data_IF_018838390284
#
_entry.id   IF_018838390284
#
_cell.length_a   1.000
_cell.length_b   1.000
_cell.length_c   1.000
_cell.angle_alpha   90.00
_cell.angle_beta   90.00
_cell.angle_gamma   90.00
#
_symmetry.space_group_name_H-M   'P 1'
#
loop_
_entity.id
_entity.type
_entity.pdbx_description
1 polymer ?
#
# COMPACT_ATOMS: atom_id res chain seq x y z
N UNK A 1 36.43 -1.11 -9.94
CA UNK A 1 35.24 -1.32 -9.57
C UNK A 1 33.70 -0.37 -10.15
N UNK A 2 33.35 -1.49 -11.07
CA UNK A 2 32.07 -1.16 -12.17
C UNK A 2 30.40 -0.30 -10.95
N UNK A 3 30.37 0.94 -10.98
CA UNK A 3 29.43 1.40 -10.27
C UNK A 3 28.05 0.95 -10.73
N UNK A 4 27.25 0.54 -10.00
CA UNK A 4 25.57 0.57 -10.69
C UNK A 4 25.23 1.24 -11.34
N UNK A 5 24.52 1.06 -12.05
CA UNK A 5 23.31 2.47 -13.04
C UNK A 5 22.51 3.11 -12.22
N UNK A 6 22.35 4.14 -12.50
CA UNK A 6 20.76 4.76 -12.02
C UNK A 6 20.08 4.85 -12.75
N UNK A 7 18.40 4.13 -12.82
CA UNK A 7 17.91 4.15 -13.52
C UNK A 7 16.81 4.97 -13.68
N UNK A 8 16.16 5.43 -14.88
CA UNK A 8 15.10 6.49 -14.91
C UNK A 8 13.99 5.51 -15.15
N UNK A 9 12.84 6.35 -14.83
CA UNK A 9 11.73 5.46 -14.82
C UNK A 9 10.99 5.70 -16.39
N UNK A 10 10.47 4.12 -16.11
CA UNK A 10 10.54 3.46 -17.89
C UNK A 10 9.20 3.54 -17.85
N UNK A 11 8.65 3.51 -18.75
CA UNK A 11 7.40 4.11 -20.11
C UNK A 11 7.11 2.52 -20.49
N UNK A 12 5.58 2.47 -20.53
CA UNK A 12 4.98 1.45 -21.20
C UNK A 12 3.89 1.92 -21.87
N UNK A 13 3.22 1.08 -23.07
CA UNK A 13 1.94 1.62 -23.95
C UNK A 13 0.87 1.30 -23.00
N UNK A 14 0.22 1.79 -23.00
CA UNK A 14 -1.19 1.63 -22.52
C UNK A 14 -2.61 1.44 -23.58
N UNK A 15 -3.33 0.48 -23.49
CA UNK A 15 -4.62 0.66 -25.08
C UNK A 15 -5.60 0.05 -24.04
N UNK A 16 -6.74 0.52 -23.84
CA UNK A 16 -7.55 0.09 -23.31
C UNK A 16 -7.83 -0.42 -22.62
N UNK A 17 -9.04 -1.71 -22.95
CA UNK A 17 -9.27 -2.88 -22.03
C UNK A 17 -8.15 -3.92 -22.13
N UNK A 18 -7.15 -3.88 -21.82
CA UNK A 18 -5.87 -4.65 -22.37
C UNK A 18 -5.43 -5.78 -21.35
N UNK A 19 -5.46 -6.84 -22.14
CA UNK A 19 -5.87 -8.13 -21.32
C UNK A 19 -4.13 -8.95 -20.03
N UNK A 20 -3.62 -8.07 -20.73
CA UNK A 20 -2.03 -7.77 -20.19
C UNK A 20 -1.68 -6.38 -20.06
N UNK A 21 -0.99 -6.21 -18.84
CA UNK A 21 -0.58 -5.18 -18.17
C UNK A 21 0.30 -5.17 -18.16
N UNK A 22 1.74 -4.26 -17.98
CA UNK A 22 2.93 -3.29 -17.72
C UNK A 22 2.29 -3.26 -16.15
N UNK A 23 2.84 -3.64 -14.91
CA UNK A 23 2.50 -2.82 -13.98
C UNK A 23 4.08 -2.35 -13.26
N UNK A 24 5.40 -2.83 -13.72
CA UNK A 24 6.30 -1.82 -13.02
C UNK A 24 8.13 -2.72 -14.43
N UNK A 25 8.38 -1.60 -14.77
CA UNK A 25 9.53 -2.24 -15.08
C UNK A 25 11.00 -0.99 -14.85
N UNK A 26 11.99 -2.05 -14.79
CA UNK A 26 13.46 -1.38 -14.26
C UNK A 26 14.55 -2.06 -14.82
N UNK A 27 15.22 -0.73 -15.80
CA UNK A 27 16.77 -1.21 -15.52
C UNK A 27 17.72 -1.75 -15.05
N UNK A 28 18.47 -2.59 -14.60
CA UNK A 28 19.19 -2.34 -13.47
C UNK A 28 20.88 -3.06 -14.09
N UNK A 29 21.42 -3.11 -12.94
CA UNK A 29 23.07 -3.84 -12.84
C UNK A 29 24.15 -2.74 -13.12
N UNK A 30 25.27 -3.17 -13.75
CA UNK A 30 26.13 -2.46 -14.50
C UNK A 30 26.26 -2.22 -15.55
N UNK A 31 27.13 -1.16 -16.43
CA UNK A 31 27.22 -1.41 -17.80
C UNK A 31 27.59 -2.35 -18.80
N UNK A 32 28.74 -3.25 -18.48
CA UNK A 32 28.93 -4.74 -19.14
C UNK A 32 27.78 -5.46 -18.78
N UNK A 33 26.91 -5.66 -18.07
CA UNK A 33 25.89 -6.51 -17.88
C UNK A 33 24.55 -5.86 -16.97
N UNK A 34 23.74 -5.20 -18.17
CA UNK A 34 22.77 -4.34 -17.95
C UNK A 34 21.77 -5.72 -17.68
N UNK A 35 20.53 -5.46 -17.52
CA UNK A 35 19.37 -6.04 -17.21
C UNK A 35 17.97 -5.43 -17.01
N UNK A 36 16.64 -6.01 -18.34
CA UNK A 36 15.34 -5.29 -18.00
C UNK A 36 14.68 -6.34 -16.87
N UNK A 37 13.98 -5.82 -16.53
CA UNK A 37 12.88 -6.68 -15.44
C UNK A 37 11.74 -6.06 -15.47
N UNK A 38 10.87 -7.31 -15.47
CA UNK A 38 9.46 -6.31 -15.83
C UNK A 38 8.43 -7.02 -15.05
N UNK A 39 7.63 -6.75 -14.29
CA UNK A 39 6.23 -7.35 -13.88
C UNK A 39 4.86 -6.88 -14.58
N UNK A 40 4.28 -8.05 -14.84
CA UNK A 40 2.58 -7.89 -15.59
C UNK A 40 1.88 -8.46 -14.68
N UNK A 41 0.11 -7.67 -15.07
CA UNK A 41 -0.72 -7.91 -14.73
C UNK A 41 -1.12 -9.50 -15.83
N UNK A 42 -1.84 -10.32 -15.78
CA UNK A 42 -2.66 -11.13 -16.49
C UNK A 42 -4.26 -11.07 -16.49
N UNK A 43 -4.93 -10.37 -17.21
CA UNK A 43 -6.38 -10.24 -16.86
C UNK A 43 -7.00 -11.14 -17.51
N UNK A 44 -6.16 -12.17 -18.71
CA UNK A 44 -7.15 -13.06 -19.16
C UNK A 44 -7.70 -13.94 -18.48
N UNK A 45 -8.57 -14.78 -18.90
CA UNK A 45 -8.94 -16.20 -18.16
C UNK A 45 -8.29 -17.30 -18.39
N UNK A 46 -7.22 -17.00 -18.76
CA UNK A 46 -5.75 -18.34 -18.95
C UNK A 46 -5.10 -17.56 -18.50
N UNK A 47 -3.64 -18.49 -18.42
CA UNK A 47 -2.54 -18.70 -17.83
C UNK A 47 -1.55 -17.99 -18.88
N UNK A 48 -0.54 -16.82 -18.73
CA UNK A 48 -0.03 -16.58 -19.67
C UNK A 48 1.52 -16.42 -19.23
N UNK A 49 1.83 -17.54 -20.48
CA UNK A 49 3.29 -18.14 -20.49
C UNK A 49 4.40 -18.05 -21.22
N UNK A 50 4.24 -16.75 -22.03
CA UNK A 50 4.95 -15.96 -23.00
C UNK A 50 4.64 -14.66 -23.20
N UNK A 51 5.48 -13.93 -23.60
CA UNK A 51 5.23 -12.31 -23.95
C UNK A 51 6.09 -11.70 -24.82
N UNK A 52 5.75 -11.55 -26.34
CA UNK A 52 6.59 -11.08 -26.94
C UNK A 52 6.12 -9.53 -26.81
N UNK A 53 7.35 -8.67 -27.10
CA UNK A 53 6.98 -7.44 -26.85
C UNK A 53 8.54 -6.26 -27.31
N UNK A 54 8.16 -5.25 -27.55
CA UNK A 54 8.76 -4.24 -28.23
C UNK A 54 9.52 -2.77 -27.56
N UNK A 55 10.76 -2.59 -27.52
CA UNK A 55 11.10 -1.79 -26.25
C UNK A 55 12.34 -0.67 -26.96
N UNK A 56 12.36 0.67 -26.85
CA UNK A 56 13.22 1.83 -27.34
C UNK A 56 14.49 1.71 -26.03
N UNK A 57 15.41 2.13 -25.96
CA UNK A 57 16.46 2.45 -24.95
C UNK A 57 16.62 3.87 -25.09
N UNK A 58 16.94 4.34 -23.73
CA UNK A 58 17.26 5.54 -23.74
C UNK A 58 18.42 5.71 -23.00
N UNK A 59 19.33 6.64 -23.17
CA UNK A 59 20.65 6.90 -22.23
C UNK A 59 20.09 7.87 -21.14
N UNK A 60 20.99 8.41 -20.37
CA UNK A 60 20.78 9.47 -19.01
C UNK A 60 20.39 10.74 -19.45
N UNK A 61 20.80 11.26 -20.69
CA UNK A 61 20.17 12.45 -21.05
C UNK A 61 18.52 12.64 -21.99
N UNK A 62 17.66 11.26 -21.97
CA UNK A 62 16.81 10.59 -22.85
C UNK A 62 16.81 10.39 -24.00
N UNK A 63 18.20 10.28 -24.83
CA UNK A 63 18.07 10.14 -26.15
C UNK A 63 18.60 8.74 -26.46
N UNK A 64 17.70 8.49 -27.87
CA UNK A 64 17.47 7.01 -28.45
C UNK A 64 18.34 6.67 -28.37
N UNK A 65 18.98 5.06 -27.93
CA UNK A 65 19.90 4.59 -28.36
C UNK A 65 19.48 3.32 -29.87
N UNK A 66 18.19 3.20 -29.83
CA UNK A 66 18.34 2.34 -31.01
C UNK A 66 17.13 3.35 -32.27
N UNK A 67 17.73 3.09 -33.17
CA UNK A 67 16.74 3.53 -34.60
C UNK A 67 15.21 2.99 -34.37
N UNK A 68 15.46 1.62 -34.77
CA UNK A 68 13.95 1.14 -34.50
C UNK A 68 13.48 0.34 -33.31
N UNK A 69 13.00 0.21 -32.96
CA UNK A 69 12.09 -0.92 -31.44
C UNK A 69 12.75 -2.21 -31.51
N UNK A 70 13.06 -2.63 -30.68
CA UNK A 70 13.87 -3.94 -30.47
C UNK A 70 13.10 -5.10 -30.14
N UNK A 71 12.80 -6.01 -30.56
CA UNK A 71 11.79 -7.31 -29.81
C UNK A 71 12.68 -8.20 -29.29
N UNK A 72 11.31 -8.08 -28.15
CA UNK A 72 12.19 -9.04 -27.38
C UNK A 72 10.74 -10.56 -26.73
N UNK A 73 11.56 -11.80 -27.28
CA UNK A 73 10.27 -12.77 -26.81
C UNK A 73 10.59 -13.60 -25.40
N UNK A 74 10.12 -13.05 -24.18
CA UNK A 74 10.49 -13.73 -23.10
C UNK A 74 9.27 -15.01 -22.56
N UNK A 75 9.68 -15.61 -22.44
CA UNK A 75 9.33 -16.85 -22.26
C UNK A 75 10.03 -17.66 -20.77
N UNK A 76 9.32 -19.01 -20.34
CA UNK A 76 9.55 -19.76 -19.30
C UNK A 76 9.19 -18.88 -18.20
N UNK A 77 7.67 -18.51 -17.89
CA UNK A 77 7.28 -18.08 -17.16
C UNK A 77 5.61 -18.52 -16.71
N UNK A 78 4.90 -18.82 -15.73
CA UNK A 78 3.47 -18.86 -15.66
C UNK A 78 2.96 -17.81 -15.02
N UNK A 79 2.07 -16.77 -15.37
CA UNK A 79 1.20 -15.71 -14.81
C UNK A 79 0.00 -16.10 -14.68
N UNK A 80 -0.76 -16.68 -13.62
CA UNK A 80 -2.34 -17.02 -13.87
C UNK A 80 -3.01 -16.05 -13.84
N UNK A 81 -4.38 -16.30 -14.27
CA UNK A 81 -5.23 -15.53 -14.27
C UNK A 81 -5.46 -14.39 -13.20
N UNK A 82 -5.82 -13.63 -13.26
CA UNK A 82 -6.17 -12.14 -12.47
C UNK A 82 -4.52 -12.23 -11.33
N UNK A 83 -3.64 -12.28 -11.76
CA UNK A 83 -2.35 -12.35 -10.83
C UNK A 83 -1.58 -11.01 -11.79
N UNK A 84 -0.59 -10.95 -10.91
CA UNK A 84 0.35 -10.67 -10.99
C UNK A 84 1.84 -11.02 -10.93
N UNK A 85 2.77 -11.07 -12.19
CA UNK A 85 4.30 -12.09 -11.78
C UNK A 85 5.20 -11.38 -12.29
N UNK A 86 6.27 -11.78 -12.48
CA UNK A 86 7.75 -11.37 -13.03
C UNK A 86 8.01 -12.33 -14.20
N UNK A 87 8.13 -11.57 -15.52
CA UNK A 87 8.15 -12.27 -16.40
C UNK A 87 9.76 -12.91 -16.73
N UNK A 88 10.67 -12.53 -15.66
CA UNK A 88 12.01 -12.90 -15.87
C UNK A 88 12.47 -11.52 -16.31
N UNK A 89 14.45 -11.80 -16.30
CA UNK A 89 14.70 -11.12 -16.84
C UNK A 89 16.01 -10.94 -18.25
N UNK A 90 15.43 -9.91 -18.99
CA UNK A 90 16.21 -10.12 -20.03
C UNK A 90 17.22 -9.00 -19.90
N UNK A 91 18.60 -9.80 -20.29
CA UNK A 91 20.01 -8.92 -20.14
C UNK A 91 19.94 -8.14 -21.66
N UNK A 92 20.25 -6.56 -21.48
CA UNK A 92 20.83 -6.22 -22.32
C UNK A 92 21.67 -5.77 -23.38
N UNK A 93 21.48 -5.95 -24.45
CA UNK A 93 22.67 -6.18 -25.59
C UNK A 93 23.64 -5.08 -25.34
N UNK A 94 24.57 -4.95 -25.40
CA UNK A 94 25.91 -4.44 -25.04
C UNK A 94 26.03 -2.91 -25.79
N UNK A 95 25.79 -3.52 -26.97
CA UNK A 95 25.58 -2.03 -27.60
C UNK A 95 24.72 -1.13 -27.42
N UNK A 96 23.31 -1.03 -26.28
CA UNK A 96 22.87 -0.66 -25.47
C UNK A 96 23.17 -0.43 -23.98
N UNK A 97 24.78 -0.41 -23.73
CA UNK A 97 25.29 -0.66 -22.53
C UNK A 97 25.14 0.96 -21.26
N UNK A 98 24.36 1.74 -22.76
CA UNK A 98 24.34 3.16 -21.94
C UNK A 98 23.04 3.38 -21.33
N UNK A 99 21.45 2.23 -21.32
CA UNK A 99 20.17 2.33 -21.21
C UNK A 99 20.35 2.38 -20.00
N UNK A 100 19.48 3.47 -19.83
CA UNK A 100 18.60 4.50 -17.94
C UNK A 100 17.31 3.87 -17.88
N UNK A 101 17.06 4.42 -19.50
CA UNK A 101 15.22 3.78 -19.24
C UNK A 101 14.67 3.04 -20.56
N UNK A 102 13.87 2.63 -20.32
CA UNK A 102 13.25 1.46 -21.63
C UNK A 102 11.44 2.11 -21.59
N UNK A 103 11.13 2.76 -22.68
CA UNK A 103 10.04 2.35 -23.24
C UNK A 103 9.29 0.89 -23.99
N UNK A 104 8.30 0.49 -23.35
CA UNK A 104 7.69 -0.83 -23.51
C UNK A 104 6.22 -0.98 -24.56
N UNK A 105 6.07 -1.70 -25.36
CA UNK A 105 4.99 -1.65 -26.10
C UNK A 105 4.90 -3.03 -26.51
N UNK A 106 3.62 -3.72 -25.85
CA UNK A 106 3.66 -4.63 -25.67
C UNK A 106 3.02 -5.51 -27.82
N UNK A 107 3.38 -6.76 -27.92
CA UNK A 107 2.96 -7.16 -28.83
C UNK A 107 1.94 -8.14 -28.69
N UNK A 108 1.92 -9.32 -27.75
CA UNK A 108 1.36 -10.42 -28.38
C UNK A 108 1.59 -11.67 -26.88
N UNK A 109 0.67 -11.80 -26.20
CA UNK A 109 0.85 -12.22 -25.37
C UNK A 109 0.13 -14.13 -25.60
N UNK A 110 0.83 -15.45 -25.03
CA UNK A 110 0.84 -16.76 -25.13
C UNK A 110 0.39 -17.31 -24.11
N UNK A 111 -0.77 -18.00 -23.97
CA UNK A 111 -1.07 -18.54 -23.20
C UNK A 111 -1.25 -20.41 -23.29
N UNK A 112 -1.68 -20.64 -21.81
CA UNK A 112 -0.93 -22.48 -21.68
C UNK A 112 -1.85 -23.40 -22.71
N UNK A 113 -3.06 -22.70 -23.77
CA UNK A 113 -4.04 -23.95 -24.26
C UNK A 113 -2.95 -23.61 -25.76
N UNK A 114 -2.10 -22.55 -26.03
CA UNK A 114 -1.31 -22.39 -27.33
C UNK A 114 -2.13 -21.79 -27.38
N UNK A 115 -2.90 -20.58 -27.80
CA UNK A 115 -3.45 -19.27 -28.58
C UNK A 115 -2.54 -18.31 -27.87
N UNK A 116 -2.70 -17.56 -29.17
CA UNK A 116 -1.66 -16.05 -29.03
C UNK A 116 -3.11 -15.29 -29.07
N UNK A 117 -2.34 -13.84 -28.47
CA UNK A 117 -3.39 -12.97 -28.72
C UNK A 117 -2.55 -11.41 -28.95
N UNK A 118 -2.78 -10.45 -29.71
CA UNK A 118 -2.21 -9.50 -30.05
C UNK A 118 -2.66 -8.18 -29.34
N UNK A 119 -1.24 -7.60 -28.57
CA UNK A 119 -1.65 -6.76 -27.56
C UNK A 119 -0.89 -5.35 -28.23
N UNK A 120 -1.30 -5.06 -29.50
CA UNK A 120 -0.94 -3.78 -30.26
C UNK A 120 -2.44 -2.90 -30.30
N UNK A 121 -2.34 -2.02 -29.94
CA UNK A 121 -3.86 -1.49 -29.73
C UNK A 121 -3.60 -0.50 -30.64
N UNK A 122 -4.53 -0.05 -31.39
CA UNK A 122 -4.61 1.67 -32.39
C UNK A 122 -4.42 2.81 -31.43
N UNK A 123 -5.51 2.88 -30.80
CA UNK A 123 -5.30 3.89 -29.42
C UNK A 123 -4.45 3.44 -28.45
N UNK A 124 -3.04 4.19 -28.57
CA UNK A 124 -2.34 3.76 -26.92
C UNK A 124 -1.64 4.86 -27.06
N UNK A 125 -1.33 4.79 -25.58
CA UNK A 125 -0.64 6.13 -25.07
C UNK A 125 0.62 5.43 -24.02
N UNK A 126 1.71 6.04 -23.94
CA UNK A 126 3.03 5.97 -22.87
C UNK A 126 2.67 6.37 -21.82
N UNK A 127 2.82 5.63 -21.35
CA UNK A 127 2.61 6.16 -19.74
C UNK A 127 3.70 6.17 -18.99
N UNK A 128 4.42 7.07 -17.72
CA UNK A 128 5.30 6.71 -16.89
C UNK A 128 4.80 5.34 -15.96
N UNK A 129 6.02 4.31 -15.77
CA UNK A 129 6.01 3.89 -14.88
C UNK A 129 6.72 3.88 -13.56
N UNK A 130 6.10 4.94 -12.37
CA UNK A 130 6.82 5.02 -10.91
C UNK A 130 7.01 4.65 -10.34
N UNK A 131 8.21 4.04 -10.30
CA UNK A 131 9.09 3.35 -9.36
C UNK A 131 9.10 3.74 -7.86
N UNK A 132 8.38 3.01 -7.21
CA UNK A 132 8.11 3.31 -5.69
C UNK A 132 9.13 2.44 -4.85
N UNK A 133 9.93 3.03 -4.08
CA UNK A 133 10.68 2.25 -2.72
C UNK A 133 10.45 1.98 -2.00
N UNK A 134 10.65 0.46 -1.30
CA UNK A 134 10.19 -0.40 -0.43
C UNK A 134 9.50 0.31 0.54
N UNK A 135 9.84 1.37 1.19
CA UNK A 135 9.16 2.07 2.01
C UNK A 135 7.93 2.63 1.16
N UNK A 136 7.95 3.59 0.15
CA UNK A 136 6.73 4.09 0.18
C UNK A 136 5.64 2.83 -0.16
N UNK A 137 6.24 1.95 -1.11
CA UNK A 137 5.02 0.95 -1.37
C UNK A 137 4.65 0.19 0.11
N UNK A 138 5.79 0.31 0.80
CA UNK A 138 4.72 -0.38 2.22
C UNK A 138 4.18 0.62 2.92
N UNK A 139 4.33 2.20 2.73
CA UNK A 139 2.87 3.74 3.49
C UNK A 139 2.12 3.20 2.36
N UNK A 140 2.10 3.02 0.97
CA UNK A 140 0.86 3.14 0.15
C UNK A 140 0.30 1.78 0.19
N UNK A 141 0.69 0.74 1.10
CA UNK A 141 0.05 -0.61 1.18
C UNK A 141 -0.59 -0.37 2.34
N UNK A 142 -0.07 0.26 3.50
CA UNK A 142 -0.93 0.39 4.88
C UNK A 142 -2.07 1.53 4.66
N UNK A 143 -1.61 2.30 3.86
CA UNK A 143 -3.28 3.65 3.20
C UNK A 143 -4.16 3.30 2.67
N UNK A 144 -4.05 2.30 1.60
CA UNK A 144 -5.05 1.63 -0.02
C UNK A 144 -5.25 0.16 0.23
N UNK A 145 -4.28 -0.01 1.09
CA UNK A 145 -4.99 -2.00 1.63
C UNK A 145 -3.44 -3.02 0.68
N UNK A 146 -3.63 -3.84 0.87
CA UNK A 146 -2.64 -4.65 0.67
C UNK A 146 -2.47 -5.20 -0.94
N UNK A 147 -3.42 -4.59 -1.74
CA UNK A 147 -3.33 -4.96 -2.96
C UNK A 147 -2.79 -3.96 -3.88
N UNK A 148 -2.94 -2.55 -3.02
CA UNK A 148 -1.76 -1.68 -3.74
C UNK A 148 -0.48 -1.65 -4.03
N UNK A 149 -0.08 -1.41 -5.32
CA UNK A 149 1.13 -1.48 -6.24
C UNK A 149 1.86 -0.18 -6.30
N UNK A 150 0.94 0.50 -6.79
CA UNK A 150 1.71 2.13 -7.48
C UNK A 150 0.90 3.14 -7.18
N UNK A 151 1.22 4.65 -7.37
CA UNK A 151 0.32 5.89 -7.26
C UNK A 151 -0.53 5.44 -8.40
N UNK A 152 -1.83 6.23 -8.09
CA UNK A 152 -2.87 6.58 -8.92
C UNK A 152 -2.66 7.22 -10.07
N UNK A 153 -2.79 7.52 -11.35
CA UNK A 153 -2.53 8.53 -12.47
C UNK A 153 -3.86 8.80 -13.08
N UNK A 154 -3.57 9.75 -13.44
CA UNK A 154 -4.51 10.51 -14.37
C UNK A 154 -3.90 10.66 -16.18
N UNK A 155 -3.71 9.85 -16.73
CA UNK A 155 -3.40 9.93 -18.43
C UNK A 155 -4.46 10.66 -19.21
N UNK A 156 -3.95 11.16 -20.50
CA UNK A 156 -4.31 11.27 -21.10
C UNK A 156 -6.02 10.33 -21.97
N UNK A 157 -5.51 9.18 -22.39
CA UNK A 157 -6.66 8.59 -22.81
C UNK A 157 -7.01 7.45 -21.18
N UNK A 158 -6.19 7.60 -20.28
CA UNK A 158 -6.76 6.12 -19.65
C UNK A 158 -6.36 7.14 -18.11
N UNK A 159 -6.75 6.29 -17.10
CA UNK A 159 -6.61 6.77 -15.69
C UNK A 159 -6.04 5.38 -14.97
N UNK A 160 -4.66 5.51 -14.10
CA UNK A 160 -4.47 4.06 -13.61
C UNK A 160 -5.09 4.06 -11.80
N UNK A 161 -5.45 2.99 -11.33
CA UNK A 161 -6.07 2.73 -9.92
C UNK A 161 -4.93 2.53 -9.49
N UNK A 162 -4.72 2.88 -8.42
CA UNK A 162 -3.98 2.40 -7.01
C UNK A 162 -3.62 0.40 -7.11
N UNK A 163 -4.08 -0.17 -7.11
CA UNK A 163 -3.90 -1.84 -7.67
C UNK A 163 -2.97 -1.69 -8.73
N UNK A 164 -2.66 -1.07 -9.38
CA UNK A 164 -2.37 -0.45 -10.75
C UNK A 164 -2.46 -0.93 -11.82
N UNK A 165 -4.07 -1.27 -11.76
CA UNK A 165 -4.85 -1.71 -13.56
C UNK A 165 -5.35 -0.36 -14.42
N UNK A 166 -4.72 -0.22 -15.17
CA UNK A 166 -5.23 0.89 -16.08
C UNK A 166 -6.65 0.68 -16.44
N UNK A 167 -7.29 1.82 -16.57
CA UNK A 167 -8.97 1.88 -16.72
C UNK A 167 -8.97 2.89 -17.91
N UNK A 168 -10.16 3.10 -18.71
CA UNK A 168 -10.76 3.51 -19.93
C UNK A 168 -10.94 5.19 -18.65
N UNK A 169 -10.64 6.27 -19.68
CA UNK A 169 -10.45 7.42 -19.26
C UNK A 169 -11.99 8.01 -18.97
N UNK A 170 -12.94 7.38 -19.29
CA UNK A 170 -14.26 7.69 -19.00
C UNK A 170 -14.97 6.57 -17.43
N UNK A 171 -13.90 6.03 -17.56
CA UNK A 171 -14.54 4.72 -16.45
C UNK A 171 -14.80 5.84 -14.47
N UNK A 172 -15.56 5.28 -14.16
CA UNK A 172 -15.67 6.22 -12.83
C UNK A 172 -15.30 4.74 -11.80
N UNK A 173 -14.96 4.20 -11.77
CA UNK A 173 -14.33 2.91 -10.78
C UNK A 173 -13.74 1.56 -11.64
N UNK A 174 -12.13 1.49 -10.74
CA UNK A 174 -11.16 0.59 -11.19
C UNK A 174 -12.41 -1.06 -11.90
N UNK A 175 -11.67 -1.43 -13.06
CA UNK A 175 -12.00 -2.29 -13.83
C UNK A 175 -11.93 -3.38 -12.87
N UNK A 176 -10.89 -3.91 -12.12
CA UNK A 176 -10.34 -4.80 -11.24
C UNK A 176 -10.61 -4.97 -10.27
N UNK A 177 -10.67 -3.61 -9.11
CA UNK A 177 -10.85 -3.93 -7.93
C UNK A 177 -11.96 -2.62 -7.55
N UNK A 178 -12.68 -2.15 -8.33
CA UNK A 178 -13.64 -1.93 -7.96
C UNK A 178 -14.06 -0.29 -7.24
N UNK A 179 -12.76 0.18 -7.09
CA UNK A 179 -12.47 1.76 -6.02
C UNK A 179 -13.03 2.65 -7.03
N UNK A 180 -13.40 3.88 -6.20
CA UNK A 180 -13.54 5.13 -7.34
C UNK A 180 -12.79 5.77 -7.53
N UNK A 181 -12.76 6.11 -9.15
CA UNK A 181 -11.60 7.07 -9.80
C UNK A 181 -11.23 8.12 -8.69
N UNK A 182 -12.39 9.27 -8.32
CA UNK A 182 -12.52 10.02 -8.14
C UNK A 182 -11.44 10.21 -6.77
N UNK A 183 -12.11 9.04 -5.68
CA UNK A 183 -11.05 8.84 -4.58
C UNK A 183 -9.98 8.30 -4.76
N UNK A 184 -9.35 7.27 -5.50
CA UNK A 184 -7.87 6.85 -5.58
C UNK A 184 -7.38 8.09 -6.57
N UNK A 185 -7.78 9.06 -7.24
CA UNK A 185 -7.12 10.10 -7.53
C UNK A 185 -6.90 10.93 -7.05
N UNK A 186 -7.66 11.31 -5.86
CA UNK A 186 -7.93 12.65 -4.35
C UNK A 186 -6.45 11.81 -3.84
N UNK A 187 -6.73 10.56 -3.29
CA UNK A 187 -6.19 10.20 -2.14
C UNK A 187 -4.62 9.46 -2.45
N UNK A 188 -4.58 9.13 -3.23
CA UNK A 188 -3.35 7.98 -3.59
C UNK A 188 -2.17 8.72 -4.84
N UNK A 189 -2.54 9.35 -5.25
CA UNK A 189 -1.80 10.35 -6.62
C UNK A 189 -0.61 10.85 -6.47
N UNK A 190 0.03 11.03 -4.76
CA UNK A 190 1.56 11.11 -4.66
C UNK A 190 1.75 10.70 -3.33
N UNK A 191 3.06 10.16 -2.96
CA UNK A 191 3.21 10.15 -1.45
C UNK A 191 3.05 11.31 -0.63
N UNK A 192 3.24 12.10 -1.33
CA UNK A 192 3.52 13.46 -0.31
C UNK A 192 1.93 13.77 0.51
N UNK A 193 0.78 13.49 -0.04
CA UNK A 193 -0.56 13.23 0.40
C UNK A 193 -0.81 12.27 1.69
N UNK A 194 -0.06 11.18 1.63
CA UNK A 194 0.79 10.56 2.91
C UNK A 194 0.74 11.08 4.43
N UNK A 195 1.46 12.28 4.25
CA UNK A 195 3.08 12.67 4.92
C UNK A 195 1.72 13.95 5.63
N UNK A 196 1.09 14.92 4.70
CA UNK A 196 0.32 15.77 5.41
C UNK A 196 -1.10 15.35 5.83
N UNK A 197 -1.71 14.24 5.96
CA UNK A 197 -2.72 13.52 6.70
C UNK A 197 -2.27 13.24 8.09
N UNK A 198 -0.99 12.89 7.78
CA UNK A 198 -0.03 12.56 9.78
C UNK A 198 -0.06 13.69 10.10
N UNK A 199 0.45 14.70 9.95
CA UNK A 199 1.06 15.86 10.57
C UNK A 199 -0.28 16.61 10.87
N UNK A 200 -1.14 16.77 9.97
CA UNK A 200 -2.63 17.45 10.60
C UNK A 200 -3.16 16.41 11.73
N UNK A 201 -2.89 14.86 12.02
CA UNK A 201 -3.63 14.22 13.06
C UNK A 201 -2.76 14.71 14.70
N UNK A 202 -1.79 14.89 14.19
CA UNK A 202 -0.62 14.79 15.21
C UNK A 202 -1.07 16.51 15.73
N UNK A 203 -1.40 17.37 15.04
CA UNK A 203 -1.62 18.78 15.20
C UNK A 203 -3.14 18.54 16.24
N UNK A 204 -3.72 18.02 15.67
CA UNK A 204 -5.08 17.73 15.74
C UNK A 204 -4.86 17.14 17.92
N UNK A 205 -4.25 16.15 17.66
CA UNK A 205 -3.66 15.34 19.15
C UNK A 205 -3.66 16.23 20.09
N UNK A 206 -2.53 17.71 19.77
CA UNK A 206 -1.57 18.57 20.76
C UNK A 206 -2.63 19.13 21.05
N UNK A 207 -3.83 20.13 20.50
CA UNK A 207 -4.91 20.88 20.17
C UNK A 207 -5.93 20.52 21.32
N UNK A 208 -6.21 18.84 21.14
CA UNK A 208 -7.33 18.12 22.24
C UNK A 208 -6.57 18.36 23.64
N UNK A 209 -5.05 17.56 23.64
CA UNK A 209 -4.43 17.40 24.72
C UNK A 209 -4.52 18.80 25.83
N UNK A 210 -4.61 19.70 24.66
CA UNK A 210 -4.31 21.58 25.36
C UNK A 210 -5.62 21.55 25.70
N UNK A 211 -6.66 21.55 24.89
CA UNK A 211 -8.15 21.91 25.66
C UNK A 211 -8.51 20.97 26.41
N UNK A 212 -7.96 19.57 26.76
CA UNK A 212 -7.93 19.15 28.35
C UNK A 212 -7.52 19.81 29.55
N UNK A 213 -6.35 20.43 29.52
CA UNK A 213 -5.73 20.53 30.61
C UNK A 213 -6.28 21.95 31.01
N UNK A 214 -6.65 22.81 30.04
CA UNK A 214 -7.50 23.99 30.34
C UNK A 214 -8.28 23.33 31.43
N UNK A 215 -10.10 22.67 30.89
CA UNK A 215 -10.75 22.43 31.66
C UNK A 215 -10.56 21.56 32.96
N UNK A 216 -9.34 20.83 33.08
CA UNK A 216 -9.37 20.54 34.34
C UNK A 216 -8.90 21.14 35.36
N UNK A 217 -8.49 22.72 35.87
CA UNK A 217 -7.88 23.19 36.20
C UNK A 217 -9.13 24.64 36.90
N UNK A 218 -10.15 24.31 36.43
CA UNK A 218 -11.62 25.15 36.50
C UNK A 218 -12.18 24.47 37.14
N UNK A 219 -12.49 22.80 37.22
CA UNK A 219 -13.23 22.41 37.98
C UNK A 219 -12.80 22.27 39.43
N UNK A 220 -11.16 22.17 40.24
CA UNK A 220 -10.49 22.27 41.41
C UNK A 220 -11.03 22.98 42.13
N UNK A 221 -11.67 24.52 41.89
CA UNK A 221 -12.28 25.05 43.20
C UNK A 221 -13.65 25.23 43.55
N UNK A 222 -14.35 24.32 43.43
CA UNK A 222 -15.99 23.96 43.86
C UNK A 222 -16.05 22.78 44.71
N UNK A 223 -15.25 22.50 45.82
CA UNK A 223 -16.28 21.79 46.74
C UNK A 223 -15.36 21.77 48.42
N UNK A 224 -15.80 22.58 49.10
CA UNK A 224 -15.48 22.57 50.28
C UNK A 224 -16.72 23.12 51.41
N UNK A 225 -17.69 22.58 51.69
CA UNK A 225 -18.95 22.99 52.55
C UNK A 225 -19.83 21.86 52.34
N UNK A 226 -19.71 20.91 53.67
CA UNK A 226 -20.46 20.15 54.31
C UNK A 226 -20.20 19.06 54.78
N UNK A 227 -19.99 18.96 56.29
CA UNK A 227 -20.98 18.64 57.35
C UNK A 227 -19.62 16.50 57.40
N UNK A 228 -19.08 16.34 58.32
CA UNK A 228 -19.09 16.01 60.07
C UNK A 228 -20.71 14.65 60.02
N UNK A 229 -20.21 13.76 60.33
CA UNK A 229 -19.93 13.32 61.84
C UNK A 229 -19.81 11.85 61.90
N UNK A 230 -18.91 11.02 62.74
CA UNK A 230 -19.53 9.96 63.43
C UNK A 230 -18.04 8.89 63.25
N UNK A 231 -17.11 9.12 64.42
CA UNK A 231 -17.10 8.22 65.54
C UNK A 231 -17.13 6.32 65.59
N UNK A 232 -16.30 5.66 65.82
CA UNK A 232 -15.19 5.68 67.31
C UNK A 232 -14.41 4.42 66.96
N UNK A 233 -12.95 4.67 67.64
CA UNK A 233 -12.65 3.75 68.39
C UNK A 233 -11.66 2.54 67.71
N UNK A 234 -10.86 2.05 68.65
CA UNK A 234 -9.91 2.37 69.48
C UNK A 234 -8.31 1.07 69.80
N UNK A 235 -7.17 1.72 70.42
CA UNK A 235 -6.38 0.65 70.70
C UNK A 235 -5.34 -0.50 69.96
N UNK A 236 -4.10 -0.45 70.05
CA UNK A 236 -3.26 -0.99 70.69
C UNK A 236 -1.50 -1.09 70.29
N UNK A 237 -0.63 -0.57 70.79
CA UNK A 237 0.73 -0.43 70.58
C UNK A 237 1.75 -2.08 71.17
N UNK A 238 2.37 -2.29 71.45
CA UNK A 238 4.02 -1.91 70.49
C UNK A 238 4.21 -2.95 69.81
N UNK A 239 5.88 -2.72 69.64
CA UNK A 239 7.38 -2.28 70.15
C UNK A 239 8.29 -2.48 69.03
N UNK A 240 9.62 -1.57 68.57
CA UNK A 240 10.52 -1.88 68.74
C UNK A 240 11.22 -2.56 67.02
N UNK A 241 11.86 -1.95 66.15
CA UNK A 241 13.30 -1.25 66.70
C UNK A 241 14.23 -0.39 66.00
N UNK A 242 15.36 0.09 66.44
CA UNK A 242 16.10 0.81 65.97
C UNK A 242 16.60 0.13 64.24
N UNK A 243 17.20 1.55 63.39
CA UNK A 243 18.61 1.62 63.51
C UNK A 243 18.32 2.88 62.56
N UNK A 244 19.97 3.41 62.62
CA UNK A 244 20.22 5.75 62.45
C UNK A 244 21.01 4.86 61.63
N UNK A 245 21.06 6.17 60.47
CA UNK A 245 22.09 6.29 59.41
C UNK A 245 22.03 6.91 57.78
N UNK A 246 21.66 7.54 57.88
CA UNK A 246 22.54 9.36 57.41
C UNK A 246 22.87 9.35 55.84
N UNK A 247 21.90 10.45 55.52
CA UNK A 247 22.45 10.69 53.87
C UNK A 247 23.23 10.35 52.77
N UNK A 248 23.35 10.68 51.66
CA UNK A 248 23.28 11.92 50.79
C UNK A 248 22.53 11.84 49.44
N UNK A 249 21.97 13.04 48.90
CA UNK A 249 21.82 13.33 48.29
C UNK A 249 22.29 13.09 46.77
N UNK A 250 21.65 12.73 45.72
CA UNK A 250 21.65 13.27 44.61
C UNK A 250 20.92 12.66 42.75
N UNK A 251 20.02 12.38 42.58
CA UNK A 251 19.98 12.77 41.24
C UNK A 251 18.44 11.69 40.50
N UNK A 252 17.32 12.02 39.96
CA UNK A 252 16.25 11.79 38.89
C UNK A 252 16.37 10.53 38.82
N UNK A 253 15.26 9.82 38.22
CA UNK A 253 14.34 9.33 36.97
C UNK A 253 13.08 9.10 37.66
N UNK A 254 12.29 10.06 37.18
CA UNK A 254 10.86 9.55 36.35
C UNK A 254 11.26 8.46 35.24
N UNK A 255 10.72 7.69 35.39
CA UNK A 255 10.06 6.45 33.78
C UNK A 255 9.53 5.14 33.72
N UNK A 256 8.36 4.77 34.97
CA UNK A 256 7.63 3.82 35.12
C UNK A 256 6.05 4.38 34.85
N UNK A 257 5.39 4.44 34.04
CA UNK A 257 4.01 4.01 34.05
C UNK A 257 3.05 4.37 32.55
N UNK A 258 4.36 4.63 31.48
CA UNK A 258 3.26 4.72 30.17
C UNK A 258 3.39 3.35 29.55
N UNK A 259 3.71 2.57 30.04
CA UNK A 259 3.83 0.78 29.36
C UNK A 259 2.31 0.09 29.84
N UNK A 260 1.70 0.28 30.86
CA UNK A 260 0.68 -0.32 31.40
C UNK A 260 -0.70 0.70 30.74
N UNK A 261 -0.86 1.75 30.19
CA UNK A 261 -1.45 2.15 29.87
C UNK A 261 -2.06 1.76 28.67
N UNK A 262 -1.46 2.01 27.73
CA UNK A 262 -1.14 1.11 26.05
C UNK A 262 -1.65 -0.45 26.25
N UNK A 263 -1.27 -1.73 27.24
CA UNK A 263 -1.50 -2.60 27.35
C UNK A 263 -2.62 -2.86 27.57
N UNK A 264 -3.65 -1.75 28.44
CA UNK A 264 -5.10 -1.83 29.02
C UNK A 264 -5.93 -1.37 27.62
N UNK A 265 -5.31 -0.26 26.59
CA UNK A 265 -6.20 0.52 25.37
C UNK A 265 -6.15 -1.03 24.59
N UNK A 266 -5.16 -1.91 24.15
CA UNK A 266 -5.04 -2.91 23.50
C UNK A 266 -6.18 -3.37 23.74
N UNK A 267 -5.88 -3.90 25.29
CA UNK A 267 -6.85 -5.29 25.48
C UNK A 267 -8.48 -4.96 25.44
N UNK A 268 -8.71 -3.65 25.63
CA UNK A 268 -10.34 -3.29 25.53
C UNK A 268 -10.94 -3.07 24.14
N UNK A 269 -9.85 -2.74 22.79
CA UNK A 269 -10.03 -2.97 21.52
C UNK A 269 -10.16 -4.26 21.33
N UNK A 270 -9.73 -5.41 21.77
CA UNK A 270 -9.48 -6.59 21.01
C UNK A 270 -11.01 -6.89 21.46
N UNK A 271 -11.63 -6.89 22.92
CA UNK A 271 -13.39 -7.24 23.52
C UNK A 271 -14.04 -6.17 22.74
N UNK A 272 -13.95 -5.56 22.26
CA UNK A 272 -14.83 -4.43 21.17
C UNK A 272 -14.96 -5.09 19.63
N UNK A 273 -14.13 -5.55 19.01
CA UNK A 273 -13.64 -6.52 17.83
C UNK A 273 -14.51 -8.05 17.91
N UNK A 274 -14.12 -8.55 19.40
CA UNK A 274 -14.88 -9.65 19.27
C UNK A 274 -16.37 -10.04 19.36
N UNK A 275 -17.20 -8.43 19.78
CA UNK A 275 -18.46 -8.13 19.74
C UNK A 275 -19.16 -7.86 18.69
N UNK A 276 -18.58 -7.11 17.48
CA UNK A 276 -18.44 -7.14 16.25
C UNK A 276 -18.69 -8.18 14.99
N UNK A 277 -17.23 -8.95 15.63
CA UNK A 277 -17.63 -10.43 14.84
C UNK A 277 -18.75 -11.19 14.48
N UNK A 278 -19.36 -11.46 15.64
CA UNK A 278 -20.42 -12.11 16.34
C UNK A 278 -21.54 -11.25 15.45
N UNK A 279 -21.68 -10.24 15.58
CA UNK A 279 -23.00 -9.80 15.19
C UNK A 279 -22.66 -9.82 13.31
N UNK A 280 -21.84 -9.51 12.67
CA UNK A 280 -21.27 -10.05 11.57
C UNK A 280 -22.02 -11.21 10.83
N UNK A 281 -21.66 -12.26 11.76
CA UNK A 281 -21.70 -13.86 11.54
C UNK A 281 -23.22 -14.59 11.40
N UNK A 282 -23.87 -13.64 12.38
CA UNK A 282 -25.31 -13.97 12.33
C UNK A 282 -26.17 -13.40 11.60
N UNK A 283 -25.92 -12.10 10.88
CA UNK A 283 -26.81 -11.76 9.52
C UNK A 283 -26.51 -12.10 8.33
N UNK A 284 -25.52 -13.06 7.90
CA UNK A 284 -25.01 -13.34 6.98
C UNK A 284 -25.56 -15.27 6.83
N UNK A 285 -25.89 -15.71 7.70
CA UNK A 285 -26.41 -16.84 8.18
C UNK A 285 -27.51 -17.30 7.79
N UNK A 286 -28.56 -15.93 8.25
CA UNK A 286 -30.50 -15.82 7.70
C UNK A 286 -30.59 -15.50 6.53
N UNK A 287 -29.28 -14.46 5.63
CA UNK A 287 -29.52 -14.28 3.90
C UNK A 287 -29.34 -15.68 3.57
N UNK A 288 -28.42 -16.14 4.14
CA UNK A 288 -27.80 -17.66 2.81
C UNK A 288 -29.09 -18.52 3.53
N UNK A 289 -29.99 -18.93 4.41
CA UNK A 289 -31.14 -19.48 5.03
C UNK A 289 -32.54 -18.95 4.03
N UNK A 290 -32.71 -17.71 4.12
CA UNK A 290 -34.18 -17.76 3.27
C UNK A 290 -33.59 -17.46 1.85
N UNK A 291 -32.27 -17.55 1.02
CA UNK A 291 -32.51 -17.83 -0.07
C UNK A 291 -32.19 -19.25 -0.55
N UNK A 292 -31.96 -20.30 0.36
CA UNK A 292 -32.10 -22.10 0.10
C UNK A 292 -33.68 -22.07 0.33
N UNK A 293 -34.61 -21.64 1.27
CA UNK A 293 -35.75 -21.20 1.55
C UNK A 293 -36.51 -21.45 0.36
N UNK A 294 -36.62 -20.47 -0.36
CA UNK A 294 -36.95 -19.05 -1.45
C UNK A 294 -36.47 -20.83 -2.72
N UNK A 295 -35.28 -21.31 -2.66
CA UNK A 295 -35.53 -21.97 -3.98
C UNK A 295 -35.63 -23.54 -3.68
N UNK A 296 -36.09 -23.85 -2.40
CA UNK A 296 -37.19 -24.95 -2.19
C UNK A 296 -38.51 -24.76 -2.28
N UNK A 297 -38.94 -23.74 -2.43
CA UNK A 297 -40.86 -22.93 -2.39
C UNK A 297 -40.80 -23.00 -4.38
N UNK A 298 -40.14 -23.19 -4.79
CA UNK A 298 -39.80 -23.05 -6.49
C UNK A 298 -39.67 -23.57 -7.39
N UNK A 299 -39.73 -24.99 -6.38
CA UNK A 299 -39.27 -27.10 -7.13
C UNK A 299 -40.55 -27.41 -6.74
#
# INVERSE_FOLDING_TARGET
MERKIISLPCGASVGGDSFVQVMAAEVSGIKSNLKLEMEVMNLHSRALVALDYEVVFYNSILEKLNNDTYIISQKDFVIQSGDIGSIGKFFIPGEFSDARKVDIILVRGFFEDGNALDLKYENSEMVVLEALDNKQKSLLKDKAGEDAISLAQNNDLSWRCVCGYFNDKNSSVCGNCERSKIEVLEKYSSIDIFIKDEEKTDVIEEEIADDVFEKQSDLDNIDTVAQATIETQGKNKPKKDKVKKEKKIKVKKEKTNKTESKMNGIILKFKSLEKKSKLLLSGSFILLLVSILIWLLFR
#
